data_IF_919412222574
#
_entry.id   IF_919412222574
#
_cell.length_a   1.000
_cell.length_b   1.000
_cell.length_c   1.000
_cell.angle_alpha   90.00
_cell.angle_beta   90.00
_cell.angle_gamma   90.00
#
_symmetry.space_group_name_H-M   'P 1'
#
loop_
_entity.id
_entity.type
_entity.pdbx_description
1 polymer ?
#
# COMPACT_ATOMS: atom_id res chain seq x y z
N UNK A 1 -1.60 9.12 24.29
CA UNK A 1 -0.91 7.55 23.95
C UNK A 1 -0.74 8.01 22.72
N UNK A 2 0.41 7.81 21.76
CA UNK A 2 0.69 7.62 20.17
C UNK A 2 -0.52 6.54 19.58
N UNK A 3 -0.53 6.42 18.28
CA UNK A 3 -1.35 5.48 17.67
C UNK A 3 -0.30 4.54 16.30
N UNK A 4 -0.30 3.45 16.95
CA UNK A 4 0.88 2.75 16.10
C UNK A 4 -0.17 2.84 14.79
N UNK A 5 0.36 2.84 13.86
CA UNK A 5 -0.08 2.88 12.17
C UNK A 5 1.01 2.45 11.06
N UNK A 6 2.20 2.19 11.27
CA UNK A 6 3.86 1.97 10.58
C UNK A 6 4.01 0.69 10.63
N UNK A 7 4.21 0.09 9.65
CA UNK A 7 5.00 -0.97 9.93
C UNK A 7 6.04 -1.27 8.87
N UNK A 8 7.30 -1.73 9.22
CA UNK A 8 8.06 -1.72 7.66
C UNK A 8 9.05 -2.59 8.38
N UNK A 9 9.18 -3.77 6.91
CA UNK A 9 10.78 -4.25 7.35
C UNK A 9 12.11 -3.35 6.64
N UNK A 10 13.20 -3.66 7.21
CA UNK A 10 14.70 -2.56 7.20
C UNK A 10 15.26 -4.33 6.94
N UNK A 11 16.50 -3.64 6.10
CA UNK A 11 17.89 -4.46 6.02
C UNK A 11 19.04 -3.55 6.54
N UNK A 12 19.98 -4.17 6.92
CA UNK A 12 21.60 -3.46 6.71
C UNK A 12 21.68 -3.85 5.11
N UNK A 13 23.31 -3.01 4.96
CA UNK A 13 23.78 -2.89 3.25
C UNK A 13 24.18 -1.59 3.19
N UNK A 14 24.55 -2.00 1.53
CA UNK A 14 24.57 -1.01 0.89
C UNK A 14 23.25 0.03 0.79
N UNK A 15 23.43 1.59 1.01
CA UNK A 15 21.96 2.60 0.80
C UNK A 15 21.12 1.54 -0.54
N UNK A 16 21.84 1.32 -1.39
CA UNK A 16 21.12 0.60 -2.61
C UNK A 16 20.40 -0.25 -2.36
N UNK A 17 21.09 -1.33 -1.72
CA UNK A 17 20.77 -2.50 -1.06
C UNK A 17 19.23 -2.22 0.05
N UNK A 18 19.62 -1.76 0.54
CA UNK A 18 18.50 -0.88 1.91
C UNK A 18 17.14 -0.36 1.00
N UNK A 19 17.21 0.16 0.02
CA UNK A 19 16.19 1.15 -0.40
C UNK A 19 15.60 0.04 -1.63
N UNK A 20 16.07 -1.09 -2.24
CA UNK A 20 15.31 -1.46 -2.92
C UNK A 20 14.53 -2.57 -2.08
N UNK A 21 15.46 -2.91 -0.66
CA UNK A 21 14.56 -4.14 -0.09
C UNK A 21 13.13 -2.98 0.78
N UNK A 22 13.54 -1.76 1.03
CA UNK A 22 12.16 -1.34 1.76
C UNK A 22 11.34 -1.06 0.12
N UNK A 23 11.41 -0.62 -0.64
CA UNK A 23 10.36 -0.39 -1.93
C UNK A 23 9.71 -1.71 -2.26
N UNK A 24 10.72 -3.01 -2.40
CA UNK A 24 9.60 -4.05 -2.75
C UNK A 24 8.67 -4.46 -1.36
N UNK A 25 9.52 -4.43 -0.34
CA UNK A 25 8.33 -5.27 0.39
C UNK A 25 7.25 -3.82 1.15
N UNK A 26 7.37 -2.83 0.24
CA UNK A 26 6.33 -1.96 1.14
C UNK A 26 4.89 -2.03 0.46
N UNK A 27 5.06 -2.63 -0.81
CA UNK A 27 3.31 -3.43 -1.00
C UNK A 27 2.56 -4.24 0.35
N UNK A 28 3.36 -5.11 0.69
CA UNK A 28 3.17 -5.76 1.46
C UNK A 28 2.82 -5.03 3.32
N UNK A 29 3.46 -4.39 3.52
CA UNK A 29 3.71 -3.78 4.51
C UNK A 29 2.62 -2.72 4.86
N UNK A 30 2.20 -2.01 3.57
CA UNK A 30 1.29 -0.80 3.62
C UNK A 30 0.12 -1.48 3.18
N UNK A 31 0.10 -3.29 2.54
CA UNK A 31 -1.50 -3.67 2.42
C UNK A 31 -1.94 -3.69 4.03
N UNK A 32 -0.73 -4.34 5.17
CA UNK A 32 -1.24 -4.87 6.40
C UNK A 32 -1.81 -3.41 7.15
N UNK A 33 -0.90 -2.29 7.25
CA UNK A 33 -1.21 -0.86 7.48
C UNK A 33 -3.00 -0.48 7.09
N UNK A 34 -3.21 -0.59 5.99
CA UNK A 34 -4.61 -0.37 5.12
C UNK A 34 -5.84 -1.44 6.15
N UNK A 35 -5.29 -2.63 6.90
CA UNK A 35 -6.24 -3.69 7.28
C UNK A 35 -6.61 -3.76 8.75
N UNK A 36 -5.09 -2.88 9.26
CA UNK A 36 -4.78 -2.94 11.00
C UNK A 36 -5.73 -1.88 11.10
N UNK A 37 -6.36 -2.59 12.41
CA UNK A 37 -6.84 -1.49 13.05
C UNK A 37 -6.77 0.00 13.95
N UNK A 38 -7.13 1.03 14.79
CA UNK A 38 -6.51 1.79 15.39
C UNK A 38 -5.97 1.04 16.95
N UNK A 39 -4.71 1.25 17.11
CA UNK A 39 -4.15 0.55 17.92
C UNK A 39 -3.31 1.34 19.26
N UNK A 40 -3.92 1.71 20.46
CA UNK A 40 -3.08 2.60 20.93
C UNK A 40 -1.80 2.00 21.62
N UNK A 41 -0.66 2.59 21.95
CA UNK A 41 0.31 2.32 22.63
C UNK A 41 0.37 2.92 23.48
N UNK A 42 1.66 2.58 24.35
CA UNK A 42 1.98 3.26 25.68
C UNK A 42 2.89 4.72 25.05
N UNK A 43 3.62 4.56 24.54
CA UNK A 43 4.62 4.86 23.57
C UNK A 43 5.39 4.85 21.91
N UNK A 44 4.59 3.77 21.30
CA UNK A 44 5.10 3.22 19.96
C UNK A 44 3.94 3.20 18.92
N UNK A 45 4.41 4.41 17.97
CA UNK A 45 3.57 4.70 16.80
C UNK A 45 4.16 3.96 15.67
N UNK A 46 5.29 3.31 15.69
CA UNK A 46 5.58 2.58 14.21
C UNK A 46 6.66 1.43 14.20
N UNK A 47 6.38 0.32 13.73
CA UNK A 47 7.11 -0.96 13.90
C UNK A 47 8.32 -0.95 13.05
N UNK A 48 9.51 -1.26 13.39
CA UNK A 48 10.84 -1.95 12.34
C UNK A 48 11.13 -3.37 12.61
N UNK A 49 10.85 -3.88 11.34
CA UNK A 49 11.25 -5.13 11.73
C UNK A 49 12.50 -5.17 11.17
N UNK A 50 13.82 -5.56 11.55
CA UNK A 50 15.00 -5.76 11.08
C UNK A 50 15.47 -6.83 10.15
N UNK A 51 15.55 -7.32 9.02
CA UNK A 51 15.60 -8.74 8.59
C UNK A 51 17.58 -8.56 8.48
N UNK A 52 17.77 -9.02 9.05
CA UNK A 52 19.97 -9.35 8.97
C UNK A 52 19.92 -11.08 9.10
N UNK A 53 21.30 -11.31 8.71
CA UNK A 53 21.33 -12.96 8.77
C UNK A 53 22.13 -13.17 10.41
N UNK A 54 22.30 -12.21 10.96
CA UNK A 54 22.53 -12.06 12.51
C UNK A 54 21.65 -11.39 13.16
N UNK A 55 21.16 -12.47 13.98
CA UNK A 55 20.19 -11.53 15.18
C UNK A 55 20.95 -10.89 16.17
N UNK A 56 21.58 -9.97 16.26
CA UNK A 56 22.39 -9.25 17.37
C UNK A 56 21.60 -9.35 18.71
N UNK A 57 20.53 -8.76 18.55
CA UNK A 57 19.25 -8.49 19.55
C UNK A 57 18.37 -9.17 19.62
N UNK A 58 18.47 -10.07 20.44
CA UNK A 58 17.10 -10.61 21.18
C UNK A 58 16.10 -9.69 21.63
N UNK A 59 16.08 -8.61 22.19
CA UNK A 59 14.83 -7.15 22.77
C UNK A 59 14.81 -6.26 21.74
N UNK A 60 13.42 -6.08 21.57
CA UNK A 60 13.57 -4.65 21.26
C UNK A 60 13.71 -3.62 21.84
N UNK A 61 13.26 -2.68 20.70
CA UNK A 61 14.21 -1.47 21.57
C UNK A 61 12.98 -0.18 21.36
N UNK A 62 12.64 0.63 22.18
CA UNK A 62 11.70 1.92 21.29
C UNK A 62 12.68 3.20 21.57
N UNK A 63 12.70 4.06 20.38
CA UNK A 63 13.89 5.00 19.91
C UNK A 63 12.35 6.28 19.35
N UNK A 64 12.08 7.04 20.00
CA UNK A 64 11.76 8.24 19.40
C UNK A 64 10.19 7.64 19.22
N UNK A 65 9.68 7.09 19.68
CA UNK A 65 8.33 6.03 19.55
C UNK A 65 8.01 5.24 18.36
N UNK A 66 9.44 4.51 17.99
CA UNK A 66 9.56 3.82 16.77
C UNK A 66 10.00 2.47 17.72
N UNK A 67 9.48 1.27 17.73
CA UNK A 67 10.09 -0.04 18.10
C UNK A 67 10.59 -0.95 17.07
N UNK A 68 11.42 -0.93 17.45
CA UNK A 68 12.77 -1.91 16.27
C UNK A 68 13.02 -3.09 17.01
N UNK A 69 12.75 -4.22 16.15
CA UNK A 69 13.30 -5.27 17.06
C UNK A 69 14.37 -6.32 15.72
N UNK A 70 15.11 -7.30 15.75
CA UNK A 70 16.09 -8.15 14.72
C UNK A 70 15.44 -9.05 14.76
N UNK A 71 15.16 -9.72 13.54
CA UNK A 71 14.89 -11.22 12.98
C UNK A 71 16.08 -11.82 12.15
N UNK A 72 16.50 -13.25 11.97
CA UNK A 72 17.37 -13.95 11.37
C UNK A 72 16.55 -13.98 10.14
N UNK A 73 17.03 -13.43 9.26
CA UNK A 73 16.50 -13.41 7.63
C UNK A 73 17.34 -13.28 6.56
N UNK A 74 17.69 -14.42 5.37
CA UNK A 74 18.14 -14.05 4.50
C UNK A 74 17.50 -13.47 3.20
N UNK A 75 18.07 -11.55 3.77
CA UNK A 75 17.98 -11.11 2.82
C UNK A 75 18.54 -10.90 1.26
N UNK A 76 19.61 -12.06 1.15
CA UNK A 76 20.37 -11.73 0.06
C UNK A 76 19.33 -12.70 -1.01
N UNK A 77 18.93 -14.22 -0.68
CA UNK A 77 18.15 -14.82 -1.19
C UNK A 77 16.74 -14.01 -2.05
N UNK A 78 15.76 -13.32 -0.92
CA UNK A 78 15.03 -11.90 -1.37
C UNK A 78 15.00 -11.52 -2.92
N UNK A 79 16.40 -11.10 -2.86
CA UNK A 79 16.39 -10.54 -4.44
C UNK A 79 16.71 -11.28 -5.56
N UNK A 80 16.35 -12.83 -5.43
CA UNK A 80 16.28 -13.65 -6.21
C UNK A 80 15.20 -14.40 -6.54
N UNK A 81 14.10 -14.11 -5.86
CA UNK A 81 12.75 -14.41 -5.61
C UNK A 81 12.30 -13.79 -6.97
N UNK A 82 10.77 -14.42 -7.64
CA UNK A 82 9.73 -13.87 -8.08
C UNK A 82 9.00 -12.49 -7.24
N UNK A 83 8.10 -11.89 -7.53
CA UNK A 83 7.36 -10.95 -7.52
C UNK A 83 6.74 -11.54 -6.32
N UNK A 84 5.85 -12.66 -6.68
CA UNK A 84 4.64 -13.29 -5.84
C UNK A 84 5.63 -13.96 -4.34
N UNK A 85 6.73 -14.36 -4.47
CA UNK A 85 7.78 -15.33 -3.57
C UNK A 85 7.90 -13.82 -2.62
N UNK A 86 8.43 -12.81 -3.19
CA UNK A 86 8.87 -11.97 -2.60
C UNK A 86 7.39 -11.27 -1.45
N UNK A 87 6.49 -10.92 -2.05
CA UNK A 87 5.50 -10.73 -1.53
C UNK A 87 5.29 -11.90 -0.05
N UNK A 88 5.17 -12.75 -0.29
CA UNK A 88 4.94 -13.95 0.13
C UNK A 88 5.87 -14.04 1.48
N UNK A 89 7.08 -13.94 1.24
CA UNK A 89 8.39 -13.86 1.75
C UNK A 89 8.56 -12.63 3.16
N UNK A 90 7.97 -11.52 2.48
CA UNK A 90 7.69 -10.40 3.10
C UNK A 90 6.55 -10.19 4.59
N UNK A 91 5.42 -11.24 3.70
CA UNK A 91 4.65 -11.20 4.83
C UNK A 91 4.78 -12.00 5.97
N UNK A 92 5.77 -12.87 5.22
CA UNK A 92 6.09 -13.94 6.74
C UNK A 92 7.14 -13.43 7.88
N UNK A 93 8.10 -12.61 7.16
CA UNK A 93 9.21 -11.92 8.17
C UNK A 93 8.39 -10.61 8.96
N UNK A 94 7.63 -10.11 7.90
CA UNK A 94 6.71 -9.02 9.57
C UNK A 94 5.80 -9.94 10.37
N UNK A 95 4.93 -11.38 10.09
CA UNK A 95 4.39 -12.12 10.57
C UNK A 95 5.41 -12.40 11.96
N UNK A 96 6.57 -12.97 11.80
CA UNK A 96 7.79 -13.06 12.68
C UNK A 96 8.03 -11.71 13.50
N UNK A 97 8.54 -10.84 12.94
CA UNK A 97 8.96 -9.82 13.59
C UNK A 97 7.65 -9.18 14.73
N UNK A 98 6.30 -9.12 14.00
CA UNK A 98 5.42 -8.65 15.36
C UNK A 98 4.72 -9.44 16.28
N UNK A 99 4.93 -11.25 15.78
CA UNK A 99 4.69 -12.03 17.14
C UNK A 99 5.79 -12.03 18.22
N UNK A 100 6.91 -12.17 17.56
CA UNK A 100 7.73 -11.65 18.39
C UNK A 100 8.04 -10.39 19.64
N UNK A 101 7.45 -9.42 18.72
CA UNK A 101 7.32 -8.05 19.38
C UNK A 101 5.87 -8.18 20.67
N UNK A 102 5.04 -8.75 19.88
CA UNK A 102 4.14 -9.25 20.61
C UNK A 102 4.11 -9.72 22.25
N UNK A 103 5.38 -10.75 22.28
CA UNK A 103 5.77 -11.73 23.17
C UNK A 103 6.62 -10.64 24.09
N UNK A 104 6.94 -9.74 23.60
CA UNK A 104 8.14 -8.81 24.35
C UNK A 104 7.02 -8.06 25.01
N UNK A 105 6.33 -6.97 24.33
CA UNK A 105 5.46 -6.19 24.54
C UNK A 105 4.13 -6.52 25.53
N UNK A 106 3.65 -7.60 25.63
CA UNK A 106 2.73 -7.80 25.92
C UNK A 106 1.57 -7.31 25.59
N UNK A 107 1.84 -7.04 24.10
CA UNK A 107 0.25 -6.19 23.57
C UNK A 107 -0.91 -7.45 23.10
N UNK A 108 -2.33 -6.85 23.18
CA UNK A 108 -3.02 -7.66 22.73
C UNK A 108 -2.88 -8.26 21.27
N UNK A 109 -2.83 -9.79 20.91
CA UNK A 109 -2.24 -10.02 20.01
C UNK A 109 -3.19 -9.95 18.51
N UNK A 110 -4.82 -10.03 18.60
CA UNK A 110 -5.84 -10.42 18.78
C UNK A 110 -5.76 -9.35 16.59
N UNK A 111 -5.77 -8.40 17.20
CA UNK A 111 -5.69 -6.92 15.70
C UNK A 111 -4.76 -7.23 14.93
N UNK A 112 -3.40 -7.55 15.68
CA UNK A 112 -2.40 -8.21 14.45
C UNK A 112 -2.76 -9.45 13.65
N UNK A 113 -3.11 -10.54 14.26
CA UNK A 113 -3.34 -11.72 14.33
C UNK A 113 -4.75 -11.76 12.95
N UNK A 114 -5.44 -11.05 13.39
CA UNK A 114 -6.82 -10.78 12.49
C UNK A 114 -6.41 -10.06 11.22
N UNK A 115 -5.38 -8.93 11.16
CA UNK A 115 -5.22 -8.17 10.19
C UNK A 115 -4.54 -9.32 9.59
N UNK A 116 -3.51 -10.36 9.59
CA UNK A 116 -2.98 -11.27 8.87
C UNK A 116 -3.56 -12.14 8.19
N UNK A 117 -4.77 -12.54 8.68
CA UNK A 117 -5.85 -13.55 8.36
C UNK A 117 -6.34 -12.67 6.82
N UNK A 118 -6.57 -11.29 7.22
CA UNK A 118 -7.25 -10.20 6.21
C UNK A 118 -6.29 -10.05 4.97
N UNK A 119 -4.97 -10.01 5.66
CA UNK A 119 -3.62 -10.14 4.30
C UNK A 119 -4.09 -10.58 3.78
N UNK A 120 -3.98 -12.44 4.29
CA UNK A 120 -3.80 -13.59 3.44
C UNK A 120 -5.05 -13.59 2.33
N UNK A 121 -6.09 -13.41 3.07
CA UNK A 121 -7.33 -13.91 2.00
C UNK A 121 -7.49 -12.97 1.11
N UNK A 122 -6.84 -11.77 0.91
CA UNK A 122 -6.62 -10.77 -0.24
C UNK A 122 -5.66 -10.77 -1.05
N UNK A 123 -4.78 -12.50 -0.90
CA UNK A 123 -3.58 -12.95 -1.69
C UNK A 123 -1.97 -12.02 -1.67
N UNK A 124 -1.69 -11.66 -0.90
CA UNK A 124 -1.24 -10.22 -0.81
C UNK A 124 -1.55 -8.91 -1.94
N UNK A 125 -3.04 -8.94 -2.58
CA UNK A 125 -2.87 -8.15 -3.24
C UNK A 125 -3.09 -6.99 -2.89
N UNK A 126 -2.10 -5.53 -2.62
CA UNK A 126 -2.12 -4.65 -3.01
C UNK A 126 -3.09 -3.57 -3.92
N UNK A 127 -4.60 -3.60 -3.85
CA UNK A 127 -5.51 -2.99 -4.42
C UNK A 127 -6.56 -2.35 -4.06
N UNK A 128 -6.46 -0.99 -4.59
CA UNK A 128 -8.08 -0.77 -3.52
C UNK A 128 -8.16 0.75 -4.43
N UNK A 129 -9.92 1.10 -4.18
CA UNK A 129 -10.55 2.00 -5.03
C UNK A 129 -9.83 3.41 -4.25
N UNK A 130 -9.49 4.31 -4.15
CA UNK A 130 -8.81 5.52 -3.86
C UNK A 130 -9.91 6.76 -3.92
N UNK A 131 -10.51 7.29 -4.90
CA UNK A 131 -11.65 7.82 -5.05
C UNK A 131 -12.75 7.21 -6.34
N UNK A 132 -13.75 7.96 -6.27
CA UNK A 132 -15.27 7.37 -6.73
C UNK A 132 -16.25 8.91 -7.30
N UNK A 133 -16.17 9.36 -7.99
CA UNK A 133 -17.29 10.19 -8.44
C UNK A 133 -17.72 10.21 -9.73
N UNK A 134 -19.26 10.36 -9.55
CA UNK A 134 -20.74 10.26 -10.57
C UNK A 134 -20.64 11.39 -11.68
N UNK A 135 -21.02 11.08 -12.89
CA UNK A 135 -20.99 11.89 -13.84
C UNK A 135 -22.07 12.96 -13.12
N UNK A 136 -22.34 14.03 -13.80
CA UNK A 136 -23.47 14.75 -13.67
C UNK A 136 -25.01 14.41 -14.21
N UNK A 137 -24.91 13.11 -15.06
CA UNK A 137 -26.27 12.56 -15.58
C UNK A 137 -26.12 11.36 -14.50
N UNK A 138 -25.13 10.88 -13.93
CA UNK A 138 -25.14 9.86 -12.97
C UNK A 138 -25.01 8.29 -13.29
N UNK A 139 -24.93 8.46 -14.89
CA UNK A 139 -25.02 7.42 -15.81
C UNK A 139 -23.87 6.81 -15.36
N UNK A 140 -22.63 7.81 -14.96
CA UNK A 140 -21.23 6.66 -14.90
C UNK A 140 -20.66 6.89 -14.02
N UNK A 141 -19.53 6.24 -13.50
CA UNK A 141 -18.77 6.83 -12.35
C UNK A 141 -17.06 6.72 -12.91
N UNK A 142 -16.62 7.58 -12.64
CA UNK A 142 -14.91 7.60 -12.53
C UNK A 142 -14.57 6.76 -11.02
N UNK A 143 -13.60 6.04 -11.01
CA UNK A 143 -13.18 5.78 -10.12
C UNK A 143 -11.28 5.59 -10.52
N UNK A 144 -10.45 6.32 -9.44
CA UNK A 144 -9.27 5.81 -9.29
C UNK A 144 -8.56 4.40 -8.51
N UNK A 145 -7.97 3.48 -9.38
CA UNK A 145 -7.84 2.30 -8.71
C UNK A 145 -6.17 2.73 -8.25
N UNK A 146 -5.69 2.53 -7.38
CA UNK A 146 -4.56 2.24 -6.83
C UNK A 146 -4.11 0.62 -6.93
N UNK A 147 -3.05 -0.11 -7.57
CA UNK A 147 -2.36 -1.13 -7.73
C UNK A 147 -0.95 -0.94 -7.04
N UNK A 148 -0.78 -1.58 -6.04
CA UNK A 148 0.94 -1.14 -5.55
C UNK A 148 1.18 -2.82 -5.34
N UNK A 149 2.56 -2.45 -6.36
CA UNK A 149 2.90 -3.76 -6.25
C UNK A 149 4.76 -3.63 -5.81
N UNK A 150 5.58 -4.80 -6.00
CA UNK A 150 7.10 -5.09 -5.83
C UNK A 150 7.44 -4.02 -6.52
N UNK A 151 7.80 -3.65 -7.38
CA UNK A 151 8.17 -2.81 -8.33
C UNK A 151 7.96 -0.96 -8.81
N UNK A 152 6.55 -1.13 -8.31
CA UNK A 152 5.96 0.25 -9.31
C UNK A 152 4.81 0.04 -8.00
N UNK A 153 4.07 1.30 -8.08
CA UNK A 153 2.62 2.03 -7.80
C UNK A 153 1.61 2.18 -9.12
N UNK A 154 1.03 1.67 -9.51
CA UNK A 154 0.02 2.02 -10.85
C UNK A 154 -1.10 2.64 -10.21
N UNK A 155 -1.53 4.13 -11.06
CA UNK A 155 -2.84 4.47 -10.69
C UNK A 155 -3.29 4.52 -12.03
N UNK A 156 -4.96 3.65 -12.18
CA UNK A 156 -5.27 3.86 -12.53
C UNK A 156 -7.05 4.50 -12.75
N UNK A 157 -7.16 5.25 -14.35
CA UNK A 157 -8.74 5.99 -13.92
C UNK A 157 -9.85 4.66 -14.57
N UNK A 158 -10.48 4.28 -13.73
CA UNK A 158 -11.94 3.40 -14.72
C UNK A 158 -13.27 3.55 -14.35
N UNK A 159 -13.39 3.82 -15.06
CA UNK A 159 -14.93 4.06 -15.95
C UNK A 159 -16.41 3.07 -15.57
N UNK A 160 -16.98 3.14 -14.93
CA UNK A 160 -17.84 2.06 -15.02
C UNK A 160 -19.37 3.01 -15.39
N UNK A 161 -20.41 2.06 -15.96
CA UNK A 161 -21.55 2.59 -15.87
C UNK A 161 -22.70 2.35 -14.91
N UNK A 162 -24.08 2.52 -15.10
CA UNK A 162 -24.54 2.66 -13.62
C UNK A 162 -25.00 0.98 -13.42
N UNK A 163 -24.88 -0.10 -14.53
CA UNK A 163 -24.77 -1.48 -13.40
C UNK A 163 -23.24 -1.60 -12.96
N UNK A 164 -22.61 -0.74 -13.09
CA UNK A 164 -21.02 -1.50 -12.11
C UNK A 164 -20.04 -2.13 -13.26
N UNK A 165 -20.43 -2.18 -14.47
CA UNK A 165 -19.83 -2.89 -15.72
C UNK A 165 -18.46 -1.75 -15.89
N UNK A 166 -17.54 -2.22 -16.04
CA UNK A 166 -16.18 -1.53 -16.24
C UNK A 166 -16.02 -1.02 -17.79
N UNK A 167 -16.50 0.45 -18.15
CA UNK A 167 -16.80 0.34 -19.61
C UNK A 167 -15.39 0.66 -20.05
N UNK A 168 -14.67 1.17 -19.09
CA UNK A 168 -13.11 1.80 -19.67
C UNK A 168 -12.09 1.49 -18.83
N UNK A 169 -10.62 1.12 -18.87
CA UNK A 169 -10.13 1.28 -17.71
C UNK A 169 -8.40 1.72 -18.58
N UNK A 170 -7.98 3.05 -17.98
CA UNK A 170 -6.76 3.48 -18.53
C UNK A 170 -5.75 3.86 -17.23
N UNK A 171 -4.26 3.28 -17.33
CA UNK A 171 -3.05 3.70 -16.35
C UNK A 171 -2.55 5.43 -17.20
N UNK A 172 -2.94 6.02 -15.49
CA UNK A 172 -2.82 7.73 -15.56
C UNK A 172 -0.86 7.65 -15.53
N UNK A 173 -0.72 6.86 -14.27
CA UNK A 173 0.72 7.11 -13.81
C UNK A 173 1.16 5.67 -13.16
N UNK A 174 2.61 5.71 -13.64
CA UNK A 174 3.12 4.42 -12.71
C UNK A 174 4.56 5.17 -11.94
N UNK A 175 4.57 4.59 -10.99
CA UNK A 175 5.26 5.49 -9.82
C UNK A 175 6.57 4.62 -9.42
N UNK A 176 7.11 4.54 -8.70
CA UNK A 176 7.96 3.97 -6.94
C UNK A 176 6.95 3.52 -6.52
N UNK A 177 7.06 2.35 -5.78
CA UNK A 177 6.59 1.78 -4.73
C UNK A 177 6.28 2.17 -3.19
N UNK A 178 6.04 3.68 -3.29
CA UNK A 178 6.10 3.98 -2.20
C UNK A 178 4.95 5.45 -2.08
N UNK A 179 4.25 5.40 -1.10
CA UNK A 179 3.13 6.66 -0.93
C UNK A 179 3.99 8.17 -0.51
N UNK A 180 5.24 8.34 -0.31
CA UNK A 180 6.02 9.36 -0.68
C UNK A 180 5.75 9.57 -2.11
N UNK A 181 5.98 9.07 -3.04
CA UNK A 181 6.28 8.54 -4.66
C UNK A 181 5.08 8.99 -5.24
N UNK A 182 3.74 8.37 -4.63
CA UNK A 182 2.65 8.22 -5.57
C UNK A 182 2.01 9.27 -5.21
N UNK A 183 1.64 9.75 -3.59
CA UNK A 183 0.81 10.49 -3.01
C UNK A 183 0.57 11.53 -3.73
N UNK A 184 1.83 12.16 -4.01
CA UNK A 184 2.07 14.08 -4.53
C UNK A 184 1.03 13.58 -6.25
N UNK A 185 0.69 12.86 -6.99
CA UNK A 185 -0.41 12.89 -7.97
C UNK A 185 -1.67 12.59 -7.78
N UNK A 186 -2.43 12.39 -6.16
CA UNK A 186 -3.45 12.56 -5.92
C UNK A 186 -3.71 13.73 -5.79
N UNK A 187 -5.36 13.97 -5.60
CA UNK A 187 -5.82 15.14 -5.46
C UNK A 187 -7.68 15.20 -5.33
N UNK A 188 -7.88 15.92 -6.26
CA UNK A 188 -9.38 15.93 -6.70
C UNK A 188 -9.83 15.14 -8.34
N UNK A 189 -10.74 14.30 -8.16
CA UNK A 189 -10.79 14.12 -9.33
C UNK A 189 -12.33 14.07 -9.33
N UNK A 190 -13.19 14.98 -10.96
CA UNK A 190 -14.32 15.33 -11.48
C UNK A 190 -14.05 14.97 -12.65
N UNK A 191 -15.71 15.41 -12.78
CA UNK A 191 -16.16 15.45 -14.25
C UNK A 191 -15.75 16.63 -14.55
N UNK A 192 -15.27 16.97 -15.78
CA UNK A 192 -15.35 18.65 -16.33
C UNK A 192 -16.50 18.97 -17.20
N UNK A 193 -16.32 17.98 -18.09
CA UNK A 193 -18.03 17.73 -18.90
C UNK A 193 -18.67 15.97 -18.86
N UNK A 194 -19.91 15.51 -19.45
CA UNK A 194 -20.20 14.56 -19.44
C UNK A 194 -19.44 13.40 -20.40
N UNK A 195 -18.57 13.62 -20.88
CA UNK A 195 -17.31 12.89 -21.40
C UNK A 195 -16.03 12.78 -20.96
N UNK A 196 -15.58 13.62 -20.08
CA UNK A 196 -14.56 14.35 -19.51
C UNK A 196 -13.71 13.83 -18.09
N UNK A 197 -13.49 13.50 -17.58
CA UNK A 197 -12.53 13.33 -16.38
C UNK A 197 -11.34 13.82 -16.18
N UNK A 198 -10.88 14.53 -14.90
CA UNK A 198 -9.83 14.90 -14.66
C UNK A 198 -9.55 14.38 -13.21
N UNK A 199 -8.18 13.63 -13.29
CA UNK A 199 -7.59 13.86 -11.76
C UNK A 199 -6.28 14.89 -12.17
N UNK A 200 -6.74 15.98 -11.05
CA UNK A 200 -5.92 16.67 -10.53
C UNK A 200 -5.03 16.95 -9.49
N UNK A 201 -3.62 16.77 -8.89
CA UNK A 201 -3.03 16.81 -8.00
C UNK A 201 -3.54 17.79 -7.10
N UNK A 202 -3.29 17.81 -5.70
CA UNK A 202 -3.20 18.58 -4.56
C UNK A 202 -2.25 20.12 -4.69
N UNK A 203 -1.67 19.90 -5.42
CA UNK A 203 -0.71 21.50 -5.74
C UNK A 203 -1.53 21.98 -7.23
N UNK A 204 -2.15 21.21 -7.72
CA UNK A 204 -2.81 21.66 -8.81
C UNK A 204 -2.06 21.95 -9.89
N UNK A 205 -0.42 21.28 -10.22
CA UNK A 205 0.31 21.60 -11.42
C UNK A 205 0.49 20.55 -12.34
N UNK A 206 -0.60 19.34 -11.75
CA UNK A 206 -0.23 18.23 -12.83
C UNK A 206 -1.69 18.07 -12.89
N UNK A 207 -2.00 17.74 -14.21
CA UNK A 207 -3.59 17.11 -13.94
C UNK A 207 -3.31 16.09 -15.32
N UNK A 208 -4.38 15.00 -15.07
CA UNK A 208 -4.40 13.82 -16.24
C UNK A 208 -5.69 14.17 -16.89
N UNK A 209 -6.46 14.17 -17.61
CA UNK A 209 -7.48 13.96 -18.44
C UNK A 209 -7.89 12.99 -19.45
N UNK A 210 -9.50 12.66 -19.36
CA UNK A 210 -9.25 11.26 -19.71
C UNK A 210 -10.58 11.63 -20.51
N UNK A 211 -10.92 11.53 -22.17
CA UNK A 211 -12.37 11.71 -22.41
C UNK A 211 -12.68 9.80 -22.98
N UNK A 212 -13.42 9.87 -22.15
CA UNK A 212 -14.46 8.88 -21.63
C UNK A 212 -15.28 8.37 -23.74
N UNK A 213 -14.41 9.05 -24.52
CA UNK A 213 -15.06 8.31 -26.06
C UNK A 213 -16.80 8.43 -26.22
N UNK A 214 -16.85 8.88 -27.32
CA UNK A 214 -18.36 8.94 -27.70
C UNK A 214 -19.55 7.75 -27.28
N UNK A 215 -19.65 7.90 -26.14
CA UNK A 215 -20.90 7.13 -25.76
C UNK A 215 -22.05 7.35 -27.02
N UNK A 216 -22.24 6.67 -27.71
CA UNK A 216 -23.40 6.60 -28.99
C UNK A 216 -24.39 6.54 -27.93
N UNK A 217 -24.94 6.98 -27.25
CA UNK A 217 -26.16 7.70 -26.80
C UNK A 217 -27.23 7.05 -27.84
N UNK A 218 -27.04 5.52 -28.07
CA UNK A 218 -28.68 5.50 -29.12
C UNK A 218 -29.59 6.23 -28.67
N UNK A 219 -30.14 7.80 -29.22
CA UNK A 219 -31.72 7.73 -28.99
C UNK A 219 -32.45 7.05 -29.96
N UNK A 220 -33.24 6.09 -28.96
CA UNK A 220 -34.39 5.36 -29.74
C UNK A 220 -35.42 5.39 -28.64
#
# INVERSE_FOLDING_TARGET
>A
MPVLKEFDLITSGSKEKIRAFQLQTRCVTALYERFFPKFKTKDCWKVLVRCDHDAARIHYRNIGGVCELSIVADVDSFFLLTDAEKKVWSFEQLKIGLLELIDQTQWKAEPFVETFQRVGELNLQNVWLWKKVRSPSQKLSAEIWINHDVHSCVINLVVRDASGQEIKRQELITELPSEWAYAHHLGSLKWVSPACVVLENKDRDRKWSYEVGDIQLGCS
#
